data_IF_218442247204
#
_entry.id   IF_218442247204
#
_cell.length_a   1.000
_cell.length_b   1.000
_cell.length_c   1.000
_cell.angle_alpha   90.00
_cell.angle_beta   90.00
_cell.angle_gamma   90.00
#
_symmetry.space_group_name_H-M   'P 1'
#
loop_
_entity.id
_entity.type
_entity.pdbx_description
1 polymer ?
#
# COMPACT_ATOMS: atom_id res chain seq x y z
N UNK A 1 11.38 -74.70 -12.71
CA UNK A 1 10.87 -75.08 -14.06
C UNK A 1 11.32 -73.31 -15.07
N UNK A 2 12.35 -73.16 -15.30
CA UNK A 2 13.01 -73.60 -16.79
C UNK A 2 12.36 -73.07 -17.85
N UNK A 3 12.56 -71.91 -18.72
CA UNK A 3 13.73 -71.97 -19.74
C UNK A 3 13.81 -70.80 -19.90
N UNK A 4 14.93 -69.97 -20.27
CA UNK A 4 15.62 -69.16 -21.03
C UNK A 4 15.15 -69.20 -22.33
N UNK A 5 15.43 -68.54 -23.73
CA UNK A 5 16.26 -68.18 -24.85
C UNK A 5 15.88 -66.95 -25.77
N UNK A 6 16.85 -66.16 -25.83
CA UNK A 6 17.79 -65.89 -26.45
C UNK A 6 18.05 -65.09 -28.12
N UNK A 7 19.18 -64.23 -27.72
CA UNK A 7 19.46 -63.42 -28.37
C UNK A 7 19.31 -63.04 -30.24
N UNK A 8 19.20 -61.92 -30.76
CA UNK A 8 20.32 -61.66 -32.03
C UNK A 8 20.14 -60.07 -32.15
N UNK A 9 20.66 -59.18 -32.29
CA UNK A 9 22.23 -58.44 -32.82
C UNK A 9 22.11 -57.97 -34.43
N UNK A 10 22.25 -56.89 -34.41
CA UNK A 10 22.59 -56.27 -35.14
C UNK A 10 22.96 -54.48 -35.62
N UNK A 11 23.85 -54.41 -35.02
CA UNK A 11 25.31 -53.15 -35.89
C UNK A 11 24.65 -52.54 -37.03
N UNK A 12 25.30 -51.21 -37.10
CA UNK A 12 25.00 -50.08 -38.15
C UNK A 12 24.46 -48.88 -38.24
N UNK A 13 25.17 -47.65 -38.18
CA UNK A 13 26.26 -47.24 -38.76
C UNK A 13 26.08 -45.93 -38.06
N UNK A 14 27.50 -45.11 -37.96
CA UNK A 14 27.28 -43.30 -38.12
C UNK A 14 27.61 -43.20 -39.44
N UNK A 15 26.83 -41.76 -39.76
CA UNK A 15 27.98 -40.93 -39.52
C UNK A 15 27.43 -39.40 -39.72
N UNK A 16 28.16 -38.44 -39.14
CA UNK A 16 28.05 -37.04 -39.84
C UNK A 16 28.24 -36.05 -38.95
N UNK A 17 29.43 -35.75 -38.30
CA UNK A 17 29.18 -34.24 -37.31
C UNK A 17 29.29 -33.26 -38.52
N UNK A 18 28.10 -32.30 -38.42
CA UNK A 18 28.69 -31.20 -38.75
C UNK A 18 28.43 -30.16 -37.59
N UNK A 19 29.64 -29.09 -37.07
CA UNK A 19 29.65 -27.89 -36.59
C UNK A 19 28.89 -27.06 -37.38
N UNK A 20 28.17 -25.89 -36.63
CA UNK A 20 27.54 -25.03 -36.69
C UNK A 20 27.62 -24.31 -35.62
N UNK A 21 28.59 -23.54 -35.71
CA UNK A 21 29.25 -22.30 -34.77
C UNK A 21 27.67 -21.66 -34.03
N UNK A 22 27.46 -21.17 -33.19
CA UNK A 22 26.13 -20.90 -32.64
C UNK A 22 27.48 -19.01 -32.04
N UNK A 23 26.76 -18.19 -32.90
CA UNK A 23 26.72 -17.02 -32.68
C UNK A 23 26.13 -16.62 -31.31
N UNK A 24 26.68 -15.24 -30.67
CA UNK A 24 26.07 -15.47 -29.33
C UNK A 24 24.90 -14.25 -29.16
N UNK A 25 23.97 -14.42 -29.45
CA UNK A 25 22.81 -13.32 -28.97
C UNK A 25 22.75 -12.35 -27.79
N UNK A 26 23.42 -11.34 -28.28
CA UNK A 26 23.64 -10.36 -27.17
C UNK A 26 21.92 -9.83 -26.73
N UNK A 27 21.61 -10.20 -25.29
CA UNK A 27 20.22 -9.61 -25.10
C UNK A 27 20.25 -8.02 -24.45
N UNK A 28 19.67 -7.07 -25.44
CA UNK A 28 19.67 -5.81 -25.03
C UNK A 28 18.45 -5.71 -24.10
N UNK A 29 18.95 -5.67 -22.56
CA UNK A 29 17.94 -5.30 -21.99
C UNK A 29 16.76 -3.66 -22.48
N UNK A 30 16.05 -3.55 -23.23
CA UNK A 30 15.37 -2.04 -23.47
C UNK A 30 14.32 -1.72 -22.27
N UNK A 31 15.25 -1.02 -21.55
CA UNK A 31 14.91 -0.39 -19.89
C UNK A 31 13.42 1.12 -21.34
N UNK A 32 12.55 0.46 -21.19
CA UNK A 32 10.97 1.67 -21.94
C UNK A 32 10.84 2.71 -20.79
N UNK A 33 11.70 3.85 -20.95
CA UNK A 33 11.27 5.01 -20.20
C UNK A 33 10.21 5.43 -21.24
N UNK A 34 9.24 5.85 -20.30
CA UNK A 34 7.83 6.19 -21.31
C UNK A 34 8.14 8.00 -21.06
N UNK A 35 8.91 8.31 -22.13
CA UNK A 35 9.13 10.15 -21.66
C UNK A 35 7.71 10.70 -22.58
N UNK A 36 6.87 10.93 -21.92
CA UNK A 36 5.99 12.02 -22.05
C UNK A 36 6.38 13.46 -22.63
N UNK A 37 6.33 14.26 -23.74
CA UNK A 37 6.83 14.98 -24.46
C UNK A 37 5.98 16.34 -24.00
N UNK A 38 5.75 17.08 -24.05
CA UNK A 38 4.80 18.05 -23.75
C UNK A 38 5.30 19.40 -24.69
N UNK A 39 4.85 19.53 -25.66
CA UNK A 39 5.53 20.65 -26.30
C UNK A 39 4.80 22.11 -26.03
N UNK A 40 5.57 22.78 -25.30
CA UNK A 40 5.64 24.24 -24.97
C UNK A 40 6.40 24.98 -25.83
N UNK A 41 5.87 26.17 -26.01
CA UNK A 41 5.61 27.30 -27.09
C UNK A 41 7.11 28.15 -26.69
N UNK A 42 8.24 28.68 -27.04
CA UNK A 42 9.25 29.39 -27.16
C UNK A 42 8.94 31.05 -26.88
N UNK A 43 9.81 31.94 -25.61
CA UNK A 43 9.52 32.94 -25.39
C UNK A 43 11.12 33.40 -25.14
N UNK A 44 11.82 33.92 -25.62
CA UNK A 44 13.16 34.49 -25.14
C UNK A 44 13.56 35.44 -24.36
N UNK A 45 14.46 35.19 -23.05
CA UNK A 45 15.17 36.50 -22.52
C UNK A 45 16.19 35.79 -21.59
N UNK A 46 17.01 35.73 -21.96
CA UNK A 46 18.55 36.65 -21.03
C UNK A 46 19.11 35.89 -19.58
N UNK A 47 20.13 35.51 -19.76
CA UNK A 47 21.57 35.20 -19.22
C UNK A 47 21.33 35.43 -17.78
N UNK A 48 22.50 34.21 -18.00
CA UNK A 48 23.71 33.91 -16.69
C UNK A 48 23.21 33.07 -15.03
N UNK A 49 24.37 31.92 -15.52
CA UNK A 49 24.91 31.40 -14.16
C UNK A 49 24.65 30.52 -13.10
N UNK A 50 24.37 29.20 -13.17
CA UNK A 50 25.18 28.51 -12.16
C UNK A 50 24.82 27.28 -12.17
N UNK A 51 25.64 26.14 -12.44
CA UNK A 51 25.81 24.89 -12.07
C UNK A 51 25.29 24.35 -11.11
N UNK A 52 24.14 23.88 -10.68
CA UNK A 52 23.64 23.70 -9.65
C UNK A 52 22.89 21.99 -9.80
N UNK A 53 23.39 20.94 -9.98
CA UNK A 53 23.50 19.81 -9.79
C UNK A 53 22.42 18.97 -8.48
N UNK A 54 20.97 19.52 -8.67
CA UNK A 54 19.87 19.23 -7.49
C UNK A 54 19.29 17.82 -7.63
N UNK A 55 20.07 17.32 -7.52
CA UNK A 55 19.11 16.17 -7.04
C UNK A 55 17.83 16.23 -6.06
N UNK A 56 16.44 16.16 -6.89
CA UNK A 56 15.52 16.15 -6.45
C UNK A 56 14.95 15.03 -5.45
N UNK A 57 15.65 14.52 -3.87
CA UNK A 57 14.91 13.38 -3.01
C UNK A 57 13.12 13.91 -3.25
N UNK A 58 12.38 12.53 -3.50
CA UNK A 58 11.29 12.84 -3.32
C UNK A 58 10.70 12.58 -1.48
N UNK A 59 10.63 14.44 -1.36
CA UNK A 59 10.07 14.50 0.16
C UNK A 59 8.46 14.59 -0.07
N UNK A 60 8.24 13.10 0.53
CA UNK A 60 6.63 13.72 0.32
C UNK A 60 6.07 14.69 1.34
N UNK A 61 5.33 15.63 1.12
CA UNK A 61 4.78 16.73 1.11
C UNK A 61 3.20 16.13 2.27
N UNK A 62 2.82 16.18 3.54
CA UNK A 62 2.14 15.78 4.23
C UNK A 62 0.79 16.55 3.72
N UNK A 63 -0.87 16.68 3.74
CA UNK A 63 -1.47 17.51 3.78
C UNK A 63 -2.57 16.90 4.70
N UNK A 64 -3.10 17.97 5.73
CA UNK A 64 -3.85 17.77 6.51
C UNK A 64 -5.71 18.44 5.95
N UNK A 65 -6.67 17.47 5.79
CA UNK A 65 -7.89 18.09 5.06
C UNK A 65 -8.58 18.04 6.55
N UNK A 66 -9.28 19.32 7.45
CA UNK A 66 -10.04 18.95 8.27
C UNK A 66 -11.63 19.77 8.22
N UNK A 67 -12.27 19.67 9.34
CA UNK A 67 -14.12 20.62 9.45
C UNK A 67 -13.28 21.98 10.08
N UNK A 68 -12.37 22.11 10.79
CA UNK A 68 -12.51 23.25 10.85
C UNK A 68 -13.43 23.97 12.53
N UNK A 69 -13.92 23.31 12.52
CA UNK A 69 -14.76 22.70 13.80
C UNK A 69 -15.93 21.34 13.96
N UNK A 70 -15.45 20.72 14.77
CA UNK A 70 -16.44 19.56 15.21
C UNK A 70 -15.76 18.28 14.52
N UNK A 71 -14.38 17.87 15.07
CA UNK A 71 -13.88 16.65 14.50
C UNK A 71 -14.49 15.77 14.85
N UNK A 72 -15.38 15.29 13.60
CA UNK A 72 -15.89 14.00 13.55
C UNK A 72 -16.23 13.42 11.99
N UNK A 73 -16.34 12.13 11.81
CA UNK A 73 -16.28 11.39 10.40
C UNK A 73 -18.03 12.10 9.53
N UNK A 74 -18.79 12.74 10.34
CA UNK A 74 -19.80 13.47 9.90
C UNK A 74 -19.64 14.44 9.22
N UNK A 75 -18.68 15.61 10.51
CA UNK A 75 -18.24 16.83 9.80
C UNK A 75 -17.34 17.12 8.52
N UNK A 76 -16.25 16.47 8.55
CA UNK A 76 -15.67 15.97 7.36
C UNK A 76 -16.37 15.68 6.27
N UNK A 77 -16.75 14.67 6.30
CA UNK A 77 -17.62 13.98 5.16
C UNK A 77 -18.94 15.67 4.61
N UNK A 78 -19.07 16.34 5.27
CA UNK A 78 -20.25 17.46 5.02
C UNK A 78 -19.08 18.63 4.42
N UNK A 79 -18.52 18.71 5.10
CA UNK A 79 -16.99 19.93 4.88
C UNK A 79 -16.67 19.51 3.38
N UNK A 80 -16.29 18.17 2.96
CA UNK A 80 -15.74 18.04 1.85
C UNK A 80 -16.54 17.79 0.85
N UNK A 81 -17.77 17.16 0.86
CA UNK A 81 -18.98 17.54 -0.19
C UNK A 81 -19.10 18.74 -0.21
N UNK A 82 -19.29 19.83 0.63
CA UNK A 82 -19.96 21.24 0.27
C UNK A 82 -18.63 21.96 -0.45
N UNK A 83 -17.18 21.33 -0.67
CA UNK A 83 -15.71 21.98 -1.16
C UNK A 83 -15.60 22.78 -0.39
N UNK A 84 -15.34 23.03 1.05
CA UNK A 84 -15.46 23.44 1.93
C UNK A 84 -14.36 23.29 3.12
N UNK A 85 -13.68 22.21 2.92
CA UNK A 85 -13.00 21.29 3.96
C UNK A 85 -11.76 22.48 4.08
N UNK A 86 -10.48 22.51 5.68
CA UNK A 86 -9.91 23.65 5.73
C UNK A 86 -8.50 22.49 5.56
N UNK A 87 -7.64 23.21 4.65
CA UNK A 87 -6.22 22.36 4.22
C UNK A 87 -5.56 23.17 5.23
N UNK A 88 -4.32 22.33 5.33
CA UNK A 88 -3.18 22.42 6.51
C UNK A 88 -1.68 21.88 5.80
N UNK A 89 -0.84 22.25 5.77
CA UNK A 89 0.23 21.84 5.46
C UNK A 89 0.82 21.39 6.80
N UNK A 90 0.81 19.95 7.01
CA UNK A 90 1.63 19.50 7.99
C UNK A 90 3.08 19.11 8.11
N UNK A 91 3.40 19.36 6.77
CA UNK A 91 5.15 19.17 7.08
C UNK A 91 5.35 17.89 6.34
N UNK A 92 6.76 17.81 6.46
CA UNK A 92 6.93 17.17 5.34
C UNK A 92 7.97 15.64 6.57
N UNK A 93 8.28 14.00 6.38
CA UNK A 93 8.39 13.27 6.27
C UNK A 93 10.12 13.37 6.78
N UNK A 94 10.76 13.59 8.36
CA UNK A 94 11.83 14.53 8.10
C UNK A 94 12.76 13.39 8.66
N UNK A 95 12.99 11.91 7.88
CA UNK A 95 13.61 10.85 8.06
C UNK A 95 14.43 10.10 6.87
N UNK A 96 15.55 10.33 6.73
CA UNK A 96 16.20 9.50 5.48
C UNK A 96 16.05 8.07 5.54
N UNK A 97 15.69 7.10 6.56
CA UNK A 97 14.64 5.59 6.46
C UNK A 97 13.52 5.85 5.86
N UNK A 98 12.81 6.58 5.74
CA UNK A 98 11.61 6.52 4.75
C UNK A 98 11.81 7.38 3.40
N UNK A 99 11.74 6.56 2.22
CA UNK A 99 12.55 7.32 1.49
C UNK A 99 11.51 6.98 0.11
N UNK A 100 10.71 5.52 0.07
CA UNK A 100 9.87 5.88 -0.82
C UNK A 100 8.30 5.67 -0.01
N UNK A 101 7.89 6.51 0.88
CA UNK A 101 6.42 6.46 1.60
C UNK A 101 5.69 5.79 0.75
N UNK A 102 5.01 4.80 1.21
CA UNK A 102 3.97 4.32 0.57
C UNK A 102 2.65 4.02 1.52
N UNK A 103 2.28 2.95 2.70
CA UNK A 103 0.93 3.33 3.23
C UNK A 103 1.30 3.46 4.89
N UNK A 104 0.72 4.41 5.13
CA UNK A 104 0.34 5.36 6.09
C UNK A 104 -1.19 4.83 7.16
N UNK A 105 -1.04 5.24 8.22
CA UNK A 105 -2.06 4.76 9.32
C UNK A 105 -2.12 5.62 10.32
N UNK A 106 -3.43 6.08 11.56
CA UNK A 106 -3.03 6.62 12.18
C UNK A 106 -3.12 5.68 13.59
N UNK A 107 -1.99 5.62 14.54
CA UNK A 107 -2.29 4.72 15.46
C UNK A 107 -3.33 5.09 16.19
N UNK A 108 -3.78 3.31 17.03
CA UNK A 108 -5.12 3.40 18.19
C UNK A 108 -4.56 3.06 19.20
N UNK A 109 -3.42 2.72 19.73
CA UNK A 109 -3.07 2.42 21.24
C UNK A 109 -1.90 3.65 21.84
N UNK A 110 -0.74 4.38 20.48
CA UNK A 110 -0.76 5.34 21.10
C UNK A 110 -1.49 6.62 20.46
N UNK A 111 -2.09 7.22 21.70
CA UNK A 111 -3.00 8.24 21.72
C UNK A 111 -2.24 9.70 21.92
N UNK A 112 -2.48 10.69 21.01
CA UNK A 112 -2.02 11.94 21.15
C UNK A 112 -3.05 12.55 20.21
N UNK A 113 -3.22 14.40 20.81
CA UNK A 113 -4.15 14.74 19.66
C UNK A 113 -3.88 15.38 18.24
N UNK A 114 -3.82 14.99 17.35
CA UNK A 114 -3.43 15.57 15.71
C UNK A 114 -2.19 15.96 15.79
N UNK A 115 -1.24 16.65 15.23
CA UNK A 115 0.22 16.91 15.40
C UNK A 115 0.99 16.02 16.11
N UNK A 116 0.45 15.76 17.32
CA UNK A 116 0.85 15.00 18.51
C UNK A 116 0.43 13.31 18.67
N UNK A 117 0.17 13.04 17.47
CA UNK A 117 -0.78 11.77 17.70
C UNK A 117 0.72 10.57 16.45
N UNK A 118 0.50 9.83 16.66
CA UNK A 118 1.65 8.71 16.30
C UNK A 118 0.87 7.99 14.97
N UNK A 119 1.76 7.91 13.77
CA UNK A 119 1.54 7.67 12.45
C UNK A 119 2.42 7.00 12.02
N UNK A 120 1.96 5.31 11.26
CA UNK A 120 2.51 4.60 11.02
C UNK A 120 2.61 4.24 9.12
N UNK A 121 3.82 4.41 9.24
CA UNK A 121 4.09 4.36 7.82
C UNK A 121 5.44 3.57 7.72
N UNK A 122 5.26 3.21 6.04
CA UNK A 122 6.46 1.97 5.40
C UNK A 122 6.82 2.53 4.65
N UNK A 123 7.81 1.89 3.80
CA UNK A 123 8.24 2.33 2.63
C UNK A 123 7.98 0.81 2.02
N UNK A 124 7.48 1.42 0.48
CA UNK A 124 7.39 0.43 -0.73
C UNK A 124 8.59 -0.37 -0.78
N UNK A 125 8.73 -1.29 -1.91
CA UNK A 125 9.57 -2.78 -2.50
C UNK A 125 10.59 -2.11 -2.03
N UNK A 126 11.92 -3.27 -1.60
CA UNK A 126 13.25 -3.45 -1.19
C UNK A 126 13.92 -2.75 -0.10
N UNK A 127 13.10 -2.43 0.43
CA UNK A 127 13.62 -1.81 1.97
C UNK A 127 13.44 -3.22 3.12
N UNK A 128 13.93 -3.16 4.46
CA UNK A 128 13.99 -4.22 5.27
C UNK A 128 12.65 -3.87 5.32
N UNK A 129 12.25 -5.20 6.52
CA UNK A 129 10.60 -5.09 6.61
C UNK A 129 10.86 -4.11 8.02
N UNK A 130 10.30 -2.92 7.76
CA UNK A 130 10.19 -2.51 9.29
C UNK A 130 8.96 -1.33 8.52
N UNK A 131 8.45 -1.00 9.93
CA UNK A 131 7.49 0.23 9.91
C UNK A 131 7.86 1.29 10.99
N UNK A 132 7.57 2.41 10.55
CA UNK A 132 7.76 3.72 11.43
C UNK A 132 7.24 4.41 11.79
N UNK A 133 6.89 4.59 13.22
CA UNK A 133 5.92 5.33 13.65
C UNK A 133 7.03 6.94 13.96
N UNK A 134 5.86 8.02 13.12
CA UNK A 134 6.03 9.21 13.09
C UNK A 134 5.26 10.11 13.31
N UNK A 135 5.07 11.42 14.38
CA UNK A 135 4.34 12.51 14.87
C UNK A 135 3.52 13.06 13.42
N UNK A 136 2.93 13.26 13.71
CA UNK A 136 1.59 14.58 12.39
C UNK A 136 2.55 15.33 12.03
N UNK A 137 3.77 15.82 12.41
CA UNK A 137 4.59 16.32 11.79
C UNK A 137 5.94 15.68 11.17
N UNK A 138 5.73 14.56 10.62
CA UNK A 138 6.73 13.59 10.33
C UNK A 138 8.09 13.41 10.94
N UNK A 139 8.41 13.55 12.04
CA UNK A 139 9.04 13.44 12.68
C UNK A 139 9.37 12.00 13.11
N UNK A 140 10.76 11.50 13.43
CA UNK A 140 11.00 9.85 13.54
C UNK A 140 10.45 9.98 15.48
N UNK A 141 9.95 8.86 15.67
CA UNK A 141 9.74 8.43 17.06
C UNK A 141 10.23 7.30 17.60
N UNK A 142 10.15 5.95 16.10
CA UNK A 142 10.75 5.17 16.80
C UNK A 142 10.68 3.92 15.31
N UNK A 143 11.62 2.82 14.77
CA UNK A 143 11.85 1.98 14.03
C UNK A 143 11.43 0.38 14.54
N UNK A 144 10.48 -0.07 14.13
CA UNK A 144 9.77 -1.03 14.51
C UNK A 144 10.02 -2.33 13.13
N UNK A 145 10.91 -3.04 13.79
CA UNK A 145 11.76 -4.13 12.86
C UNK A 145 10.30 -5.37 12.94
N UNK A 146 10.40 -5.74 11.77
CA UNK A 146 9.30 -7.07 11.80
C UNK A 146 9.64 -8.20 11.39
N UNK A 147 9.72 -8.63 12.76
CA UNK A 147 10.68 -10.25 12.82
C UNK A 147 9.77 -11.40 11.93
N UNK A 148 10.56 -12.20 11.14
CA UNK A 148 9.25 -12.83 10.26
C UNK A 148 8.50 -12.16 8.72
N UNK A 149 8.93 -10.67 9.05
CA UNK A 149 8.70 -10.49 7.95
C UNK A 149 9.62 -10.50 6.38
N UNK A 150 9.44 -10.49 5.28
CA UNK A 150 9.69 -10.27 3.94
C UNK A 150 9.02 -9.19 3.39
N UNK A 151 9.88 -8.07 3.34
CA UNK A 151 9.37 -6.46 2.21
C UNK A 151 9.97 -7.23 0.88
N UNK A 152 8.61 -7.50 -0.21
CA UNK A 152 8.87 -8.18 -1.16
C UNK A 152 7.89 -6.63 -2.24
N UNK A 153 6.82 -5.98 -1.51
CA UNK A 153 5.99 -5.36 -2.44
C UNK A 153 4.95 -5.06 -1.45
N UNK A 154 5.44 -3.89 -0.40
CA UNK A 154 4.73 -3.22 0.51
C UNK A 154 3.95 -2.27 0.26
N UNK A 155 2.53 -2.43 0.17
CA UNK A 155 1.80 -1.29 -0.67
C UNK A 155 0.98 -0.52 0.14
N UNK A 156 0.03 -1.26 1.90
CA UNK A 156 -0.64 -0.43 2.35
C UNK A 156 -0.56 -0.92 3.85
N UNK A 157 -0.74 -0.15 4.68
CA UNK A 157 -0.49 -0.09 6.26
C UNK A 157 -2.30 -0.13 6.82
N UNK A 158 -2.90 -1.15 7.84
CA UNK A 158 -4.44 -0.92 8.12
C UNK A 158 -4.19 -1.04 9.42
N UNK A 159 -4.81 -0.52 10.42
CA UNK A 159 -5.30 -0.64 12.20
C UNK A 159 -6.37 -1.31 12.39
N UNK A 160 -6.81 -2.54 13.04
CA UNK A 160 -7.76 -2.86 13.27
C UNK A 160 -7.70 -3.10 14.62
N UNK A 161 -9.11 -3.79 15.17
CA UNK A 161 -9.41 -4.18 16.52
C UNK A 161 -8.59 -4.88 16.97
N UNK A 162 -8.48 -4.88 18.18
CA UNK A 162 -7.69 -6.30 19.22
C UNK A 162 -8.22 -7.64 18.79
N UNK A 163 -7.33 -8.65 18.29
CA UNK A 163 -6.87 -9.85 18.43
C UNK A 163 -8.21 -10.53 19.35
N UNK A 164 -7.99 -10.05 20.60
CA UNK A 164 -8.55 -10.63 21.68
C UNK A 164 -8.90 -9.22 22.40
N UNK A 165 -10.33 -9.45 23.31
CA UNK A 165 -10.83 -8.31 23.81
C UNK A 165 -10.42 -7.64 25.01
N UNK A 166 -10.29 -6.32 24.80
CA UNK A 166 -9.21 -5.74 25.95
C UNK A 166 -7.34 -5.63 25.60
N UNK A 167 -6.96 -6.18 24.68
CA UNK A 167 -5.62 -6.10 24.30
C UNK A 167 -5.33 -5.19 23.32
N UNK A 168 -3.75 -4.67 22.97
CA UNK A 168 -3.84 -3.78 22.20
C UNK A 168 -4.48 -4.18 20.11
N UNK A 169 -4.69 -2.88 19.50
CA UNK A 169 -4.93 -2.92 18.06
C UNK A 169 -3.72 -3.88 17.62
N UNK A 170 -4.38 -3.90 16.35
CA UNK A 170 -3.17 -4.61 15.22
C UNK A 170 -3.01 -3.80 14.06
N UNK A 171 -1.91 -3.85 13.93
CA UNK A 171 -1.24 -3.26 12.84
C UNK A 171 -1.54 -4.78 11.76
N UNK A 172 -1.79 -4.23 10.54
CA UNK A 172 -1.97 -5.06 9.56
C UNK A 172 -0.60 -4.42 8.15
N UNK A 173 0.14 -4.84 7.72
CA UNK A 173 1.16 -4.83 6.79
C UNK A 173 0.63 -5.77 5.17
N UNK A 174 0.33 -4.88 4.27
CA UNK A 174 -0.10 -5.25 2.96
C UNK A 174 1.12 -5.64 2.17
N UNK A 175 1.75 -6.64 2.04
CA UNK A 175 2.63 -7.19 0.66
C UNK A 175 2.02 -7.91 -0.10
N UNK A 176 1.09 -7.15 -0.71
CA UNK A 176 -0.22 -7.01 -1.74
C UNK A 176 0.41 -6.75 -2.97
N UNK A 177 1.20 -5.73 -3.56
CA UNK A 177 1.85 -5.75 -4.67
C UNK A 177 2.32 -6.58 -5.85
N UNK A 178 1.99 -6.71 -6.46
CA UNK A 178 2.29 -7.62 -8.07
C UNK A 178 2.63 -7.04 -9.33
N UNK A 179 3.35 -6.22 -9.82
CA UNK A 179 3.56 -5.63 -11.03
C UNK A 179 3.70 -6.93 -11.55
N UNK A 180 3.98 -7.42 -11.75
CA UNK A 180 4.38 -8.85 -12.87
C UNK A 180 2.81 -9.45 -13.43
N UNK A 181 2.13 -9.48 -12.51
CA UNK A 181 0.51 -9.67 -12.68
C UNK A 181 -0.05 -9.15 -13.48
N UNK A 182 0.29 -7.42 -13.91
CA UNK A 182 -0.24 -6.36 -14.46
C UNK A 182 0.29 -7.27 -15.63
N UNK A 183 1.84 -7.29 -16.28
CA UNK A 183 2.22 -7.85 -17.65
C UNK A 183 1.75 -9.13 -17.82
N UNK A 184 1.19 -9.42 -17.46
CA UNK A 184 0.89 -11.33 -17.57
C UNK A 184 1.86 -12.12 -17.44
N UNK A 185 2.53 -11.84 -16.76
CA UNK A 185 3.98 -12.58 -16.69
C UNK A 185 3.90 -13.82 -15.92
N UNK A 186 4.26 -14.67 -16.46
CA UNK A 186 3.89 -16.73 -15.90
C UNK A 186 5.26 -16.29 -14.85
N UNK A 187 5.94 -15.60 -14.16
CA UNK A 187 6.69 -15.08 -12.83
C UNK A 187 6.01 -14.39 -11.76
N UNK A 188 4.92 -13.63 -12.28
CA UNK A 188 3.51 -13.56 -11.30
C UNK A 188 3.48 -14.05 -9.89
N UNK A 189 3.31 -13.10 -8.81
CA UNK A 189 3.21 -14.41 -7.50
C UNK A 189 2.01 -14.70 -7.65
N UNK A 190 1.98 -16.21 -7.62
CA UNK A 190 0.66 -17.03 -7.10
C UNK A 190 0.02 -16.99 -5.82
N UNK A 191 0.22 -15.80 -5.02
CA UNK A 191 -0.49 -15.54 -3.55
C UNK A 191 0.85 -14.10 -3.43
N UNK A 192 -0.25 -13.47 -2.29
CA UNK A 192 0.02 -12.05 -1.43
C UNK A 192 0.05 -12.61 -0.43
N UNK A 193 0.78 -11.49 0.78
CA UNK A 193 0.82 -11.94 2.25
C UNK A 193 0.50 -10.15 2.73
N UNK A 194 -0.29 -10.72 4.17
CA UNK A 194 -0.71 -9.50 5.16
C UNK A 194 0.27 -10.28 6.60
N UNK A 195 1.11 -9.43 6.96
CA UNK A 195 1.49 -9.22 8.01
C UNK A 195 0.84 -8.87 9.10
N UNK A 196 0.21 -9.46 10.66
CA UNK A 196 -0.72 -8.62 11.55
C UNK A 196 0.44 -8.41 12.38
N UNK A 197 0.46 -7.62 13.70
CA UNK A 197 1.43 -7.89 14.65
C UNK A 197 0.26 -7.20 15.55
N UNK A 198 0.70 -7.10 17.33
CA UNK A 198 0.15 -6.55 18.02
C UNK A 198 0.68 -4.92 17.72
N UNK A 199 -0.19 -3.64 17.66
CA UNK A 199 0.47 -2.45 17.72
C UNK A 199 1.40 -1.93 19.16
N UNK A 200 2.66 -1.96 18.75
CA UNK A 200 3.66 -1.28 19.54
C UNK A 200 3.28 -0.18 20.29
N UNK A 201 3.61 -0.22 21.47
CA UNK A 201 3.99 0.38 22.61
C UNK A 201 5.07 1.91 21.97
N UNK A 202 5.12 2.96 21.45
CA UNK A 202 6.19 3.67 21.28
C UNK A 202 6.12 5.35 21.93
N UNK A 203 7.59 5.76 21.68
CA UNK A 203 7.06 7.11 22.32
C UNK A 203 6.49 7.79 21.44
N UNK A 204 5.32 8.96 21.88
CA UNK A 204 4.73 9.67 21.42
C UNK A 204 5.75 11.29 21.03
N UNK A 205 6.77 11.45 21.63
CA UNK A 205 7.73 12.98 21.63
C UNK A 205 9.30 12.19 20.68
N UNK A 206 9.61 13.33 19.51
CA UNK A 206 10.81 12.53 18.89
C UNK A 206 12.30 12.65 19.94
N UNK A 207 12.94 11.64 19.70
CA UNK A 207 14.20 11.91 20.54
C UNK A 207 14.97 12.88 20.40
N UNK A 208 15.21 13.54 21.57
CA UNK A 208 16.40 14.51 22.00
C UNK A 208 17.36 15.03 20.72
N UNK A 209 17.75 16.05 20.58
CA UNK A 209 18.60 16.30 19.39
C UNK A 209 19.73 15.74 19.81
N UNK A 210 20.42 15.12 18.15
CA UNK A 210 21.55 14.51 18.69
C UNK A 210 21.31 12.67 18.92
N UNK A 211 19.95 12.46 19.47
CA UNK A 211 19.82 10.78 19.53
C UNK A 211 19.15 10.10 18.78
N UNK A 212 19.05 8.81 18.92
CA UNK A 212 18.81 7.69 17.75
C UNK A 212 17.24 7.66 18.11
N UNK A 213 16.69 7.67 17.06
CA UNK A 213 15.03 7.16 17.78
C UNK A 213 15.31 5.44 18.07
N UNK A 214 14.56 4.73 19.06
CA UNK A 214 14.90 3.49 19.14
C UNK A 214 14.25 2.83 18.00
N UNK A 215 15.32 1.45 17.97
CA UNK A 215 14.41 0.51 17.54
C UNK A 215 13.77 -0.88 18.33
N UNK A 216 12.49 -1.00 17.92
CA UNK A 216 11.71 -2.40 18.55
C UNK A 216 11.84 -3.24 17.65
N UNK A 217 11.85 -4.39 17.91
CA UNK A 217 11.30 -5.50 17.30
C UNK A 217 9.99 -5.94 17.67
N UNK A 218 9.29 -6.71 16.55
CA UNK A 218 7.99 -7.29 16.89
C UNK A 218 7.78 -8.55 15.89
N UNK A 219 7.16 -9.65 16.27
CA UNK A 219 7.15 -10.35 15.67
C UNK A 219 5.72 -10.47 15.13
N UNK A 220 5.36 -10.99 13.75
CA UNK A 220 4.67 -10.96 13.08
C UNK A 220 3.77 -12.32 12.83
N UNK A 221 2.51 -12.29 12.93
CA UNK A 221 2.14 -13.50 12.08
C UNK A 221 1.57 -13.22 10.77
N UNK A 222 1.62 -14.53 9.89
CA UNK A 222 1.86 -13.96 8.20
C UNK A 222 0.63 -14.55 7.77
N UNK A 223 0.00 -14.58 7.15
CA UNK A 223 -1.53 -14.61 6.14
C UNK A 223 -0.76 -14.38 5.07
N UNK A 224 -0.98 -15.87 4.13
CA UNK A 224 -0.64 -16.11 2.65
C UNK A 224 -2.39 -15.91 1.94
N UNK A 225 -2.19 -15.04 0.97
CA UNK A 225 -3.78 -14.82 0.52
C UNK A 225 -3.53 -15.05 -1.00
N UNK A 226 -4.71 -16.10 -1.46
CA UNK A 226 -4.62 -16.48 -3.08
C UNK A 226 -6.11 -15.35 -3.52
N UNK A 227 -5.83 -14.86 -4.66
CA UNK A 227 -6.85 -14.98 -5.80
C UNK A 227 -7.44 -15.79 -6.44
N UNK A 228 -8.81 -16.05 -6.11
CA UNK A 228 -9.64 -17.24 -6.58
C UNK A 228 -9.51 -17.63 -8.09
N UNK A 229 -8.97 -16.81 -8.96
CA UNK A 229 -8.99 -16.90 -10.64
C UNK A 229 -8.06 -16.48 -11.40
N UNK A 230 -6.66 -15.64 -10.61
CA UNK A 230 -5.61 -14.86 -11.14
C UNK A 230 -5.02 -14.11 -10.48
N UNK A 231 -3.69 -14.14 -10.73
CA UNK A 231 -3.00 -13.14 -9.64
C UNK A 231 -3.49 -11.29 -10.60
N UNK A 232 -3.70 -10.49 -9.28
CA UNK A 232 -3.75 -9.47 -9.43
C UNK A 232 -2.73 -8.48 -8.59
N UNK A 233 -2.65 -7.37 -9.27
CA UNK A 233 -1.89 -6.66 -8.47
C UNK A 233 -2.86 -5.48 -7.43
N UNK A 234 -2.32 -4.96 -6.60
CA UNK A 234 -3.23 -4.41 -5.55
C UNK A 234 -2.52 -3.75 -4.59
N UNK A 235 -2.87 -2.48 -4.13
CA UNK A 235 -2.19 -1.08 -3.53
C UNK A 235 -2.75 -0.56 -2.25
N UNK A 236 -3.88 -0.99 -2.34
CA UNK A 236 -5.03 -0.43 -1.18
C UNK A 236 -5.52 -2.15 -0.42
N UNK A 237 -5.59 -1.46 1.15
CA UNK A 237 -6.05 -2.55 1.96
C UNK A 237 -6.64 -1.80 3.36
N UNK A 238 -7.80 -2.50 3.69
CA UNK A 238 -8.54 -1.85 4.84
C UNK A 238 -8.92 -3.24 5.59
N UNK A 239 -8.72 -2.70 7.04
CA UNK A 239 -9.11 -3.68 8.18
C UNK A 239 -10.94 -3.13 8.83
N UNK A 240 -11.92 -3.92 8.82
CA UNK A 240 -13.39 -3.08 8.94
C UNK A 240 -13.25 -3.45 10.76
N UNK A 241 -13.05 -1.69 11.10
CA UNK A 241 -13.35 -1.90 12.30
C UNK A 241 -14.09 -2.38 13.10
N UNK A 242 -15.39 -2.53 12.38
CA UNK A 242 -16.63 -3.50 13.20
C UNK A 242 -16.70 -4.63 13.03
N UNK A 243 -16.32 -5.50 12.10
CA UNK A 243 -16.02 -6.67 11.71
C UNK A 243 -15.10 -7.85 11.39
N UNK A 244 -13.70 -7.05 11.41
CA UNK A 244 -11.95 -7.30 11.60
C UNK A 244 -11.58 -7.94 10.43
N UNK A 245 -13.18 -8.01 9.24
CA UNK A 245 -13.00 -8.28 8.03
C UNK A 245 -12.23 -7.82 7.23
N UNK A 246 -10.64 -8.02 7.00
CA UNK A 246 -9.16 -7.39 5.41
C UNK A 246 -10.17 -7.29 4.53
N UNK A 247 -9.96 -6.30 3.57
CA UNK A 247 -10.05 -5.48 2.42
C UNK A 247 -9.24 -5.12 1.71
N UNK A 248 -8.82 -5.95 0.29
CA UNK A 248 -8.26 -5.61 -0.52
C UNK A 248 -8.26 -4.99 -1.79
N UNK A 249 -8.09 -3.63 -2.39
CA UNK A 249 -8.79 -3.61 -3.48
C UNK A 249 -7.11 -3.50 -4.71
N UNK A 250 -7.59 -3.97 -6.17
CA UNK A 250 -6.49 -3.80 -6.85
C UNK A 250 -6.25 -2.53 -7.92
N UNK A 251 -5.26 -2.74 -8.08
CA UNK A 251 -5.32 -1.26 -8.90
C UNK A 251 -5.87 -1.62 -10.23
N UNK A 252 -6.25 -0.92 -10.88
CA UNK A 252 -7.45 -1.10 -12.21
C UNK A 252 -6.15 -1.05 -13.60
N UNK A 253 -5.55 -1.74 -13.93
CA UNK A 253 -3.81 -1.25 -14.81
C UNK A 253 -4.94 -1.35 -16.07
N UNK A 254 -5.79 -1.93 -16.09
CA UNK A 254 -6.68 -1.89 -17.39
C UNK A 254 -7.32 -0.77 -17.54
N UNK A 255 -7.25 0.14 -16.93
CA UNK A 255 -7.82 1.43 -16.57
C UNK A 255 -9.54 1.53 -17.29
N UNK A 256 -10.12 0.15 -17.29
CA UNK A 256 -11.51 0.14 -16.89
C UNK A 256 -12.49 1.21 -16.51
N UNK A 257 -12.20 2.02 -15.08
CA UNK A 257 -12.79 2.81 -14.93
C UNK A 257 -13.49 1.83 -13.38
N UNK A 258 -13.00 0.45 -13.01
CA UNK A 258 -12.89 -0.02 -12.19
C UNK A 258 -12.35 -0.55 -11.07
N UNK A 259 -11.94 -0.93 -9.69
CA UNK A 259 -11.25 -2.08 -9.04
C UNK A 259 -12.11 -3.33 -8.29
N UNK A 260 -11.17 -4.14 -8.23
CA UNK A 260 -12.17 -5.37 -8.04
C UNK A 260 -11.46 -5.05 -6.34
N UNK A 261 -12.82 -5.43 -5.51
CA UNK A 261 -12.76 -6.03 -4.09
C UNK A 261 -12.58 -7.13 -3.86
N UNK A 262 -11.94 -7.64 -3.00
CA UNK A 262 -11.73 -8.80 -2.51
C UNK A 262 -11.75 -8.81 -0.46
N UNK A 263 -11.97 -10.17 -0.09
CA UNK A 263 -11.88 -9.81 1.07
C UNK A 263 -11.87 -11.26 1.50
N UNK A 264 -10.80 -11.20 2.49
CA UNK A 264 -9.75 -12.66 3.72
C UNK A 264 -11.41 -12.41 4.89
N UNK A 265 -11.88 -13.37 5.13
CA UNK A 265 -12.17 -13.82 6.89
C UNK A 265 -11.75 -12.86 7.59
N UNK A 266 -11.75 -12.91 8.76
CA UNK A 266 -11.55 -12.42 10.14
C UNK A 266 -9.85 -13.17 10.40
N UNK A 267 -9.02 -12.53 10.62
CA UNK A 267 -7.69 -13.16 11.01
C UNK A 267 -7.83 -13.87 12.23
N UNK A 268 -8.30 -13.81 13.12
CA UNK A 268 -8.73 -14.69 14.05
C UNK A 268 -9.05 -16.20 13.92
N UNK A 269 -9.87 -16.14 12.73
CA UNK A 269 -10.39 -17.47 12.29
C UNK A 269 -9.90 -18.35 12.07
N UNK A 270 -8.36 -17.56 11.52
CA UNK A 270 -7.45 -18.22 10.53
C UNK A 270 -6.46 -18.79 11.51
N UNK A 271 -5.88 -20.37 10.82
CA UNK A 271 -5.00 -20.53 12.10
C UNK A 271 -3.45 -20.06 11.01
N UNK A 272 -2.52 -20.07 11.56
CA UNK A 272 -1.10 -19.45 11.52
C UNK A 272 -0.32 -20.21 10.29
N UNK A 273 -0.05 -19.67 9.28
CA UNK A 273 0.52 -20.91 8.28
C UNK A 273 -0.37 -21.21 6.71
N UNK A 274 -1.61 -21.42 6.95
CA UNK A 274 -2.62 -21.15 6.01
C UNK A 274 -2.51 -20.55 5.01
N UNK A 275 -2.71 -20.80 3.89
CA UNK A 275 -3.14 -20.28 2.40
C UNK A 275 -4.73 -20.18 2.49
N UNK A 276 -4.99 -18.94 2.08
CA UNK A 276 -6.43 -18.70 1.97
C UNK A 276 -7.08 -17.93 0.72
N UNK A 277 -7.92 -18.89 0.26
CA UNK A 277 -8.38 -17.78 -1.00
C UNK A 277 -9.60 -16.99 -0.43
N UNK A 278 -9.41 -15.43 -1.10
CA UNK A 278 -9.81 -14.38 -0.86
C UNK A 278 -10.81 -14.32 -1.61
N UNK A 279 -12.28 -14.41 -1.15
CA UNK A 279 -13.53 -13.95 -1.53
C UNK A 279 -13.77 -12.53 -2.20
N UNK A 280 -14.09 -13.05 -3.86
CA UNK A 280 -14.86 -11.83 -4.44
C UNK A 280 -15.81 -11.23 -3.91
N UNK A 281 -15.63 -9.73 -3.55
CA UNK A 281 -16.79 -8.75 -2.35
C UNK A 281 -17.50 -7.60 -3.02
N UNK A 282 -17.04 -7.73 -4.63
CA UNK A 282 -17.52 -6.50 -5.86
C UNK A 282 -16.50 -6.01 -6.45
N UNK A 283 -17.08 -4.79 -6.85
CA UNK A 283 -16.10 -3.47 -7.57
C UNK A 283 -15.78 -2.44 -6.82
N UNK A 284 -15.45 -1.66 -6.77
CA UNK A 284 -15.12 -0.23 -6.71
C UNK A 284 -15.24 0.64 -7.88
N UNK A 285 -16.21 1.27 -8.45
CA UNK A 285 -16.87 2.21 -9.48
C UNK A 285 -15.69 3.17 -9.67
N UNK A 286 -14.91 3.60 -10.75
CA UNK A 286 -13.78 4.74 -10.68
C UNK A 286 -13.69 5.51 -12.10
N UNK A 287 -13.52 6.70 -12.17
CA UNK A 287 -13.47 7.18 -13.31
C UNK A 287 -12.14 6.67 -14.15
N UNK A 288 -12.55 6.22 -15.51
CA UNK A 288 -11.49 5.40 -16.37
C UNK A 288 -10.18 6.30 -16.39
N UNK A 289 -9.28 5.27 -15.88
CA UNK A 289 -7.39 5.66 -15.85
C UNK A 289 -7.39 6.10 -14.79
N UNK A 290 -8.19 6.30 -13.58
CA UNK A 290 -7.78 6.23 -12.15
C UNK A 290 -7.06 4.74 -11.40
N UNK A 291 -6.31 5.07 -10.80
CA UNK A 291 -5.07 4.14 -10.19
C UNK A 291 -5.00 4.03 -8.95
N UNK A 292 -6.02 3.68 -7.91
CA UNK A 292 -5.76 3.27 -6.24
C UNK A 292 -4.47 2.74 -6.12
N UNK A 293 -4.13 3.68 -4.94
CA UNK A 293 -2.77 3.41 -4.55
C UNK A 293 -3.02 3.11 -2.79
N UNK A 294 -3.94 3.52 -2.49
CA UNK A 294 -4.52 3.33 -0.78
C UNK A 294 -5.07 3.82 -0.46
N UNK A 295 -6.10 3.05 0.86
CA UNK A 295 -7.75 3.13 1.51
C UNK A 295 -7.44 3.15 2.69
N UNK A 296 -8.25 3.92 3.78
CA UNK A 296 -8.31 3.60 5.17
C UNK A 296 -9.27 3.80 5.47
N UNK A 297 -10.05 3.60 6.40
CA UNK A 297 -11.11 3.60 6.99
C UNK A 297 -11.78 4.07 8.53
N UNK A 298 -12.31 5.14 8.84
CA UNK A 298 -12.51 5.54 10.30
C UNK A 298 -13.09 4.79 11.15
N UNK A 299 -12.09 5.04 12.41
CA UNK A 299 -12.28 3.68 13.47
C UNK A 299 -13.86 3.64 13.87
N UNK A 300 -15.02 4.54 14.23
CA UNK A 300 -16.09 3.72 13.73
C UNK A 300 -16.62 3.41 12.45
N UNK A 301 -15.79 3.16 11.52
CA UNK A 301 -16.62 2.23 10.52
C UNK A 301 -17.60 2.83 9.51
N UNK A 302 -17.55 4.86 9.80
CA UNK A 302 -18.57 5.34 9.05
C UNK A 302 -18.35 5.88 7.35
N UNK A 303 -16.78 5.80 7.50
CA UNK A 303 -15.91 6.37 6.18
C UNK A 303 -15.42 6.02 5.32
N UNK A 304 -14.90 5.46 4.52
CA UNK A 304 -13.99 5.01 3.73
C UNK A 304 -13.80 6.08 3.07
N UNK A 305 -12.10 6.18 2.93
CA UNK A 305 -11.06 7.05 2.20
C UNK A 305 -10.48 6.41 1.15
N UNK A 306 -10.48 6.52 -0.07
CA UNK A 306 -10.03 5.88 -1.26
C UNK A 306 -8.98 6.68 -2.00
N UNK A 307 -7.75 6.40 -1.91
CA UNK A 307 -6.37 6.95 -2.37
C UNK A 307 -5.83 6.89 -4.18
N UNK A 308 -6.20 7.29 -4.90
CA UNK A 308 -5.56 7.71 -6.20
C UNK A 308 -4.25 8.35 -6.49
N UNK A 309 -3.26 8.23 -7.76
CA UNK A 309 -2.61 9.16 -7.47
C UNK A 309 -2.69 10.95 -7.46
N UNK A 310 -3.90 11.22 -7.91
CA UNK A 310 -4.53 12.49 -8.05
C UNK A 310 -5.77 13.63 -6.99
N UNK A 311 -6.00 12.43 -6.32
CA UNK A 311 -7.49 12.33 -5.90
C UNK A 311 -7.51 11.50 -4.40
N UNK A 312 -8.49 12.16 -3.46
CA UNK A 312 -9.00 11.38 -2.40
C UNK A 312 -10.31 11.42 -2.59
N UNK A 313 -11.18 10.33 -2.43
CA UNK A 313 -12.91 9.58 -2.78
C UNK A 313 -12.63 9.33 -1.45
N UNK A 314 -13.67 10.24 -0.91
CA UNK A 314 -14.56 9.55 0.62
C UNK A 314 -16.08 9.35 0.79
N UNK A 315 -16.00 7.78 0.88
CA UNK A 315 -17.21 7.48 0.83
C UNK A 315 -17.81 7.33 2.22
N UNK A 316 -18.93 7.41 1.86
CA UNK A 316 -19.93 6.78 3.21
C UNK A 316 -20.75 5.55 3.50
N UNK A 317 -20.04 5.17 4.49
CA UNK A 317 -21.06 3.80 5.05
C UNK A 317 -21.87 3.56 5.52
N UNK A 318 -23.53 3.16 4.56
CA UNK A 318 -24.43 2.95 5.17
C UNK A 318 -24.49 1.91 6.74
N UNK A 319 -24.81 2.72 7.35
CA UNK A 319 -25.42 1.95 8.89
C UNK A 319 -25.80 0.58 9.07
N UNK A 320 -25.15 -0.14 9.59
CA UNK A 320 -25.10 -1.85 9.65
C UNK A 320 -24.95 -2.44 8.34
N UNK A 321 -24.72 -2.09 7.43
CA UNK A 321 -24.00 -2.39 6.16
C UNK A 321 -22.51 -3.04 6.40
N UNK A 322 -22.42 -3.74 4.92
CA UNK A 322 -20.66 -4.24 4.84
C UNK A 322 -19.69 -3.40 4.40
N UNK A 323 -18.48 -3.11 4.78
CA UNK A 323 -17.69 -2.31 3.96
C UNK A 323 -18.24 -2.00 2.75
N UNK A 324 -18.19 -3.09 1.92
CA UNK A 324 -18.46 -3.17 0.55
C UNK A 324 -19.51 -2.45 -0.06
N UNK A 325 -20.45 -1.93 0.52
CA UNK A 325 -21.38 -1.34 0.66
C UNK A 325 -21.53 0.24 0.47
N UNK A 326 -20.20 1.00 1.20
CA UNK A 326 -19.67 2.14 0.96
C UNK A 326 -19.39 2.54 -0.56
N UNK A 327 -18.58 1.84 -1.17
CA UNK A 327 -18.43 1.68 -2.74
C UNK A 327 -19.91 2.12 -3.56
N UNK A 328 -21.10 1.73 -3.11
CA UNK A 328 -22.06 2.09 -3.75
C UNK A 328 -22.96 3.21 -3.35
N UNK A 329 -22.05 4.50 -2.43
CA UNK A 329 -22.30 5.71 -2.58
C UNK A 329 -21.88 6.49 -3.46
N UNK A 330 -22.44 7.54 -3.68
CA UNK A 330 -21.75 8.33 -4.71
C UNK A 330 -20.32 8.82 -3.52
N UNK A 331 -19.29 9.21 -3.77
CA UNK A 331 -18.19 9.81 -3.27
C UNK A 331 -18.08 11.07 -3.16
N UNK A 332 -17.39 11.87 -2.29
CA UNK A 332 -17.14 13.57 -2.21
C UNK A 332 -15.09 13.43 -2.39
N UNK A 333 -15.16 14.47 -3.61
CA UNK A 333 -13.92 14.11 -3.86
C UNK A 333 -12.95 14.88 -2.76
N UNK A 334 -12.08 14.94 -1.97
CA UNK A 334 -10.65 15.57 -1.08
C UNK A 334 -9.82 16.09 -1.66
N UNK A 335 -9.48 17.48 -1.12
CA UNK A 335 -8.30 17.92 -1.60
C UNK A 335 -6.62 17.08 -1.35
N UNK A 336 -6.16 17.33 -2.70
CA UNK A 336 -4.97 16.57 -2.44
C UNK A 336 -3.77 17.67 -2.42
N UNK A 337 -2.41 17.64 -1.84
CA UNK A 337 -1.59 18.22 -2.82
C UNK A 337 -1.00 17.67 -4.11
N UNK A 338 -0.29 19.14 -4.40
CA UNK A 338 -0.49 18.60 -6.02
C UNK A 338 1.51 17.52 -5.45
N UNK A 339 1.10 16.31 -5.67
CA UNK A 339 2.38 15.39 -5.70
C UNK A 339 2.30 14.61 -6.88
N UNK A 340 3.52 14.05 -8.17
CA UNK A 340 3.66 13.32 -8.73
C UNK A 340 2.90 11.93 -8.49
N UNK A 341 2.89 11.42 -7.41
CA UNK A 341 2.68 9.82 -6.82
C UNK A 341 2.00 10.32 -5.32
N UNK A 342 0.70 10.10 -5.55
CA UNK A 342 0.17 10.28 -3.96
C UNK A 342 -0.23 8.91 -3.92
N UNK A 343 0.64 8.28 -3.10
CA UNK A 343 0.98 6.83 -2.48
C UNK A 343 -0.29 6.55 -1.47
N UNK A 344 -0.25 7.44 -0.21
CA UNK A 344 -1.21 6.55 1.29
C UNK A 344 -2.12 8.19 1.12
N UNK A 345 -3.10 7.18 2.19
CA UNK A 345 -4.30 8.35 3.03
C UNK A 345 -4.59 7.38 4.01
N UNK A 346 -4.82 8.75 5.65
CA UNK A 346 -4.74 7.94 6.74
C UNK A 346 -6.13 9.21 7.29
N UNK A 347 -6.84 8.55 8.22
CA UNK A 347 -8.15 9.23 8.78
C UNK A 347 -7.22 9.64 10.20
N UNK A 348 -7.34 10.96 10.82
CA UNK A 348 -7.37 11.11 11.85
C UNK A 348 -7.78 10.04 13.15
N UNK A 349 -7.71 10.01 14.18
CA UNK A 349 -7.81 9.10 15.40
C UNK A 349 -9.51 9.16 15.56
N UNK A 350 -9.87 10.70 15.09
CA UNK A 350 -11.13 11.16 15.53
C UNK A 350 -12.31 10.84 14.32
N UNK A 351 -11.25 10.81 13.21
CA UNK A 351 -11.97 10.70 11.80
C UNK A 351 -12.40 12.26 11.72
N UNK A 352 -12.24 13.37 11.87
CA UNK A 352 -12.78 14.70 11.42
C UNK A 352 -11.73 15.05 10.77
N UNK A 353 -10.48 14.62 10.17
CA UNK A 353 -9.51 14.97 9.61
C UNK A 353 -8.28 13.71 8.09
N UNK A 354 -8.13 13.95 7.38
CA UNK A 354 -7.32 13.02 7.03
C UNK A 354 -6.07 13.47 6.58
N UNK A 355 -4.78 12.65 6.24
CA UNK A 355 -3.75 13.22 5.97
C UNK A 355 -3.55 12.07 4.80
N UNK A 356 -2.61 12.60 3.31
CA UNK A 356 -1.87 12.01 3.09
C UNK A 356 -0.50 12.33 2.52
#
# INVERSE_FOLDING_TARGET
MSERVGTSGRRGDRPGRSHLRGRPVAVIAATLIAAVAILGATACGGDSGAKGTTTTSKKGTSTIADTGEGDTPAALMTAVCEGAPKITDAGEVDTPLVNEASGLVASWSNTGDGADGVWWIHNDSGSAPAIFAINGRGQLLATVALEGAEARDWEDIAVGPPAVAGGPSQLYVGDIGNNKAMLGDATARGSVRVYRLDEPVVPTEPPAAGSVAPVVTANVTTFSLRYPDKPYDAEAMVVDPVRGDIWIITKDWERAGKSLLFRMPKAAEIAEGTSIDMLPAGEVPLEPGTLVTSADVTRDGSLVALRSYGAVDLYRRPSGKKLSAAFETTPCGGPVPNEVQGESVAFAPDGGSYLT
#
